data_IF_581843275214
#
_entry.id   IF_581843275214
#
_cell.length_a   1.000
_cell.length_b   1.000
_cell.length_c   1.000
_cell.angle_alpha   90.00
_cell.angle_beta   90.00
_cell.angle_gamma   90.00
#
_symmetry.space_group_name_H-M   'P 1'
#
loop_
_entity.id
_entity.type
_entity.pdbx_description
1 polymer ?
#
# COMPACT_ATOMS: atom_id res chain seq x y z
N UNK A 1 51.88 11.22 -16.63
CA UNK A 1 52.11 12.19 -17.96
C UNK A 1 51.00 12.19 -18.96
N UNK A 2 50.07 12.81 -19.28
CA UNK A 2 49.51 13.13 -20.41
C UNK A 2 48.22 12.27 -21.13
N UNK A 3 47.15 12.61 -21.74
CA UNK A 3 45.81 12.61 -21.11
C UNK A 3 45.32 12.51 -23.01
N UNK A 4 43.65 11.93 -22.43
CA UNK A 4 42.72 12.23 -23.95
C UNK A 4 41.47 12.86 -23.84
N UNK A 5 42.20 13.92 -24.20
CA UNK A 5 41.10 14.97 -25.75
C UNK A 5 39.72 14.51 -25.38
N UNK A 6 38.97 15.72 -25.08
CA UNK A 6 37.71 16.48 -25.74
C UNK A 6 37.99 17.46 -26.61
N UNK A 7 37.56 18.16 -27.81
CA UNK A 7 36.30 18.61 -27.60
C UNK A 7 35.40 19.12 -28.98
N UNK A 8 34.11 19.83 -28.09
CA UNK A 8 33.70 20.81 -29.48
C UNK A 8 32.69 20.32 -30.65
N UNK A 9 31.77 21.10 -31.12
CA UNK A 9 31.47 22.12 -31.61
C UNK A 9 30.10 22.56 -32.43
N UNK A 10 29.61 23.58 -31.90
CA UNK A 10 29.34 24.88 -32.06
C UNK A 10 28.16 25.22 -33.93
N UNK A 11 27.19 25.74 -33.10
CA UNK A 11 26.25 26.32 -34.44
C UNK A 11 26.83 27.14 -35.18
N UNK A 12 26.37 26.72 -36.17
CA UNK A 12 25.62 28.65 -36.67
C UNK A 12 24.37 28.94 -37.50
N UNK A 13 23.83 29.83 -37.47
CA UNK A 13 22.45 30.14 -37.45
C UNK A 13 22.72 31.41 -39.25
N UNK A 14 21.44 31.18 -39.88
CA UNK A 14 21.49 31.93 -41.04
C UNK A 14 21.39 31.95 -42.15
N UNK A 15 20.57 31.53 -43.18
CA UNK A 15 19.64 32.63 -43.83
C UNK A 15 20.25 32.55 -45.26
N UNK A 16 19.49 32.47 -46.51
CA UNK A 16 18.32 33.25 -47.58
C UNK A 16 17.82 32.48 -48.22
N UNK A 17 16.59 32.38 -48.61
CA UNK A 17 15.72 33.06 -49.52
C UNK A 17 15.79 32.90 -51.19
N UNK A 18 15.10 32.15 -51.51
CA UNK A 18 14.71 33.01 -52.76
C UNK A 18 13.73 31.66 -53.88
N UNK A 19 12.76 31.74 -53.79
CA UNK A 19 11.95 31.40 -54.91
C UNK A 19 11.82 30.58 -56.08
N UNK A 20 10.77 29.83 -56.40
CA UNK A 20 9.01 30.18 -56.74
C UNK A 20 8.64 29.17 -57.32
N UNK A 21 7.23 29.20 -57.13
CA UNK A 21 6.69 28.09 -58.39
C UNK A 21 6.17 27.33 -57.73
N UNK A 22 4.65 27.44 -56.69
CA UNK A 22 3.50 26.82 -56.73
C UNK A 22 3.07 26.46 -57.87
N UNK A 23 1.88 25.19 -58.03
CA UNK A 23 0.30 25.61 -57.78
C UNK A 23 -0.20 24.86 -56.42
N UNK A 24 -1.49 25.47 -55.68
CA UNK A 24 -2.71 25.61 -55.70
C UNK A 24 -2.93 23.52 -55.97
N UNK A 25 -3.10 23.50 -54.47
CA UNK A 25 -3.35 22.07 -54.26
C UNK A 25 -4.89 22.52 -53.20
N UNK A 26 -6.04 22.89 -54.29
CA UNK A 26 -7.59 23.24 -53.48
C UNK A 26 -7.64 22.23 -52.21
N UNK A 27 -7.15 22.13 -50.50
CA UNK A 27 -7.73 21.38 -49.94
C UNK A 27 -9.62 22.04 -49.76
N UNK A 28 -9.93 20.69 -50.16
CA UNK A 28 -11.55 21.32 -49.86
C UNK A 28 -11.72 20.62 -48.47
N UNK A 29 -11.91 22.23 -47.76
CA UNK A 29 -12.43 21.79 -46.56
C UNK A 29 -13.98 21.90 -46.62
N UNK A 30 -14.03 20.23 -45.99
CA UNK A 30 -15.30 19.63 -45.34
C UNK A 30 -14.96 20.10 -43.88
N UNK A 31 -15.63 21.30 -43.81
CA UNK A 31 -15.72 21.50 -42.13
C UNK A 31 -16.66 20.55 -41.35
N UNK A 32 -15.74 19.92 -40.68
CA UNK A 32 -16.59 18.79 -39.67
C UNK A 32 -17.82 19.61 -39.40
N UNK A 33 -18.91 19.00 -39.78
CA UNK A 33 -19.98 19.65 -39.20
C UNK A 33 -20.38 20.00 -37.55
N UNK A 34 -20.34 21.48 -37.33
CA UNK A 34 -20.12 21.48 -35.48
C UNK A 34 -21.53 20.54 -34.85
N UNK A 35 -22.25 20.43 -35.71
CA UNK A 35 -23.75 20.29 -35.05
C UNK A 35 -23.97 18.98 -35.18
N UNK A 36 -22.81 18.32 -35.94
CA UNK A 36 -23.84 16.43 -36.33
C UNK A 36 -22.76 15.44 -35.37
N UNK A 37 -23.74 15.11 -33.99
CA UNK A 37 -23.32 14.35 -33.08
C UNK A 37 -23.45 13.32 -34.05
N UNK A 38 -22.51 12.36 -34.05
CA UNK A 38 -22.41 11.01 -34.46
C UNK A 38 -23.44 10.65 -34.04
N UNK A 39 -24.53 9.13 -34.53
CA UNK A 39 -25.86 8.66 -34.21
C UNK A 39 -25.04 8.15 -32.24
N UNK A 40 -25.46 8.33 -31.61
CA UNK A 40 -25.30 7.53 -30.10
C UNK A 40 -25.71 6.10 -30.64
N UNK A 41 -24.73 5.20 -30.61
CA UNK A 41 -24.71 3.81 -30.50
C UNK A 41 -25.50 3.50 -29.12
N UNK A 42 -27.14 3.42 -29.49
CA UNK A 42 -27.76 3.25 -28.46
C UNK A 42 -27.91 1.65 -27.71
N UNK A 43 -27.46 0.93 -28.65
CA UNK A 43 -27.25 -0.67 -28.53
C UNK A 43 -25.94 -0.68 -27.62
N UNK A 44 -25.59 0.14 -26.86
CA UNK A 44 -24.12 -0.13 -26.44
C UNK A 44 -24.46 0.31 -24.35
N UNK A 45 -25.29 0.54 -24.40
CA UNK A 45 -25.80 1.49 -22.81
C UNK A 45 -26.11 0.25 -22.03
N UNK A 46 -26.58 -0.71 -22.33
CA UNK A 46 -27.17 -1.95 -21.88
C UNK A 46 -25.33 -2.42 -21.00
N UNK A 47 -24.89 -2.86 -22.16
CA UNK A 47 -23.11 -3.76 -21.75
C UNK A 47 -22.35 -2.71 -20.45
N UNK A 48 -22.65 -1.07 -21.07
CA UNK A 48 -21.97 -0.37 -20.40
C UNK A 48 -22.40 -0.28 -18.91
N UNK A 49 -23.86 -0.07 -18.61
CA UNK A 49 -24.03 -0.15 -17.15
C UNK A 49 -23.90 -1.55 -16.47
N UNK A 50 -24.14 -2.32 -16.93
CA UNK A 50 -23.48 -4.05 -16.33
C UNK A 50 -21.99 -4.44 -16.21
N UNK A 51 -21.09 -3.75 -16.98
CA UNK A 51 -19.74 -3.62 -16.94
C UNK A 51 -19.38 -2.69 -15.64
N UNK A 52 -20.08 -1.39 -15.74
CA UNK A 52 -19.53 -0.76 -14.74
C UNK A 52 -20.28 -1.23 -13.42
N UNK A 53 -21.15 -1.71 -12.88
CA UNK A 53 -21.93 -2.60 -11.62
C UNK A 53 -20.71 -3.76 -11.25
N UNK A 54 -20.36 -4.39 -12.48
CA UNK A 54 -19.17 -5.36 -11.93
C UNK A 54 -17.73 -5.05 -11.37
N UNK A 55 -17.87 -3.98 -11.95
CA UNK A 55 -16.39 -3.20 -11.53
C UNK A 55 -16.71 -2.25 -10.46
N UNK A 56 -17.99 -1.75 -9.94
CA UNK A 56 -17.99 -1.38 -8.69
C UNK A 56 -17.92 -2.64 -7.60
N UNK A 57 -18.80 -3.60 -7.81
CA UNK A 57 -18.92 -4.65 -7.40
C UNK A 57 -17.32 -5.83 -6.72
N UNK A 58 -16.58 -5.59 -7.80
CA UNK A 58 -15.08 -6.09 -7.63
C UNK A 58 -14.21 -5.32 -6.72
N UNK A 59 -14.44 -3.70 -6.80
CA UNK A 59 -13.48 -2.57 -6.40
C UNK A 59 -14.28 -3.15 -4.79
N UNK A 60 -15.66 -3.39 -4.77
CA UNK A 60 -15.77 -3.19 -3.29
C UNK A 60 -15.27 -4.54 -2.43
N UNK A 61 -15.14 -5.77 -3.09
CA UNK A 61 -14.57 -6.67 -2.65
C UNK A 61 -13.04 -6.49 -2.95
N UNK A 62 -12.20 -6.15 -3.44
CA UNK A 62 -10.99 -5.93 -3.02
C UNK A 62 -10.61 -4.92 -2.23
N UNK A 63 -11.24 -3.97 -1.75
CA UNK A 63 -11.36 -3.04 -0.98
C UNK A 63 -11.67 -3.84 0.38
N UNK A 64 -12.47 -4.38 0.40
CA UNK A 64 -12.97 -5.40 1.69
C UNK A 64 -11.58 -6.38 2.27
N UNK A 65 -11.26 -6.92 1.56
CA UNK A 65 -10.41 -8.19 1.08
C UNK A 65 -9.10 -7.32 1.91
N UNK A 66 -8.43 -6.32 1.48
CA UNK A 66 -7.13 -5.81 1.37
C UNK A 66 -7.09 -4.72 3.27
N UNK A 67 -8.56 -4.68 3.39
CA UNK A 67 -8.49 -3.80 5.10
C UNK A 67 -8.61 -5.64 5.90
N UNK A 68 -9.54 -6.46 5.42
CA UNK A 68 -9.36 -8.08 6.25
C UNK A 68 -7.23 -8.15 6.78
N UNK A 69 -7.04 -8.25 5.35
CA UNK A 69 -5.11 -8.55 5.79
C UNK A 69 -4.54 -7.63 6.12
N UNK A 70 -4.83 -6.27 6.03
CA UNK A 70 -4.80 -4.95 6.63
C UNK A 70 -4.63 -5.13 8.22
N UNK A 71 -5.91 -5.87 8.60
CA UNK A 71 -5.90 -5.93 10.40
C UNK A 71 -5.17 -7.23 10.84
N UNK A 72 -4.99 -8.40 9.76
CA UNK A 72 -4.29 -9.48 10.26
C UNK A 72 -2.83 -9.48 10.45
N UNK A 73 -2.48 -9.02 9.51
CA UNK A 73 -0.96 -8.45 9.75
C UNK A 73 -0.56 -7.24 10.94
N UNK A 74 -1.25 -6.42 11.46
CA UNK A 74 -1.44 -5.19 12.58
C UNK A 74 -1.27 -6.46 13.29
N UNK A 75 -2.41 -6.87 13.99
CA UNK A 75 -2.28 -8.07 15.17
C UNK A 75 -1.14 -9.04 14.65
N UNK A 76 -0.46 -10.28 13.67
CA UNK A 76 0.57 -10.48 13.56
C UNK A 76 1.92 -9.88 13.97
N UNK A 77 1.96 -8.24 13.25
CA UNK A 77 3.20 -7.21 13.69
C UNK A 77 3.15 -6.99 15.22
N UNK A 78 2.35 -6.99 15.89
CA UNK A 78 2.24 -6.62 17.30
C UNK A 78 2.36 -7.73 18.36
N UNK A 79 1.87 -9.10 17.85
CA UNK A 79 2.62 -10.17 18.30
C UNK A 79 3.43 -10.76 18.41
N UNK A 80 4.69 -10.59 16.98
CA UNK A 80 5.88 -10.65 16.91
C UNK A 80 6.80 -9.63 17.50
N UNK A 81 6.25 -8.26 17.50
CA UNK A 81 6.73 -7.13 18.30
C UNK A 81 7.24 -7.33 20.22
N UNK A 82 6.15 -7.59 20.59
CA UNK A 82 5.48 -8.17 22.08
C UNK A 82 6.43 -9.76 22.08
N UNK A 83 6.72 -10.74 21.41
CA UNK A 83 7.99 -11.44 21.66
C UNK A 83 8.80 -11.35 21.75
N UNK A 84 9.39 -9.85 20.59
CA UNK A 84 10.65 -9.10 20.33
C UNK A 84 11.45 -9.03 21.65
N UNK A 85 10.49 -8.12 22.22
CA UNK A 85 10.95 -7.28 22.93
C UNK A 85 10.82 -8.03 24.20
N UNK A 86 9.94 -8.97 24.41
CA UNK A 86 10.29 -10.34 25.42
C UNK A 86 11.60 -11.17 25.26
N UNK A 87 11.90 -11.31 24.33
CA UNK A 87 13.13 -11.99 24.14
C UNK A 87 14.27 -11.17 24.36
N UNK A 88 14.59 -9.99 23.92
CA UNK A 88 15.53 -8.99 24.01
C UNK A 88 15.43 -8.78 25.62
N UNK A 89 14.21 -8.60 26.65
CA UNK A 89 14.71 -8.73 27.64
C UNK A 89 15.08 -9.78 28.51
N UNK A 90 14.56 -10.75 28.30
CA UNK A 90 15.33 -12.49 28.73
C UNK A 90 16.75 -11.86 28.46
N UNK A 91 17.42 -11.69 27.35
CA UNK A 91 18.67 -11.46 27.06
C UNK A 91 19.70 -10.38 28.18
N UNK A 92 18.94 -9.59 28.26
CA UNK A 92 19.61 -8.36 29.06
C UNK A 92 19.37 -9.05 30.25
N UNK A 93 18.54 -9.59 30.75
CA UNK A 93 18.46 -10.12 32.17
C UNK A 93 19.35 -11.40 32.23
N UNK A 94 19.08 -12.00 31.35
CA UNK A 94 20.43 -13.18 31.25
C UNK A 94 22.15 -12.90 31.65
N UNK A 95 22.20 -11.69 30.50
CA UNK A 95 23.52 -11.17 30.39
C UNK A 95 24.13 -9.90 31.78
N UNK A 96 22.61 -9.85 32.68
CA UNK A 96 23.12 -9.40 33.67
C UNK A 96 23.20 -10.01 35.01
N UNK A 97 22.47 -11.46 35.15
CA UNK A 97 22.80 -11.89 35.76
C UNK A 97 24.02 -12.91 35.67
N UNK A 98 24.33 -12.69 34.42
CA UNK A 98 26.14 -13.42 34.28
C UNK A 98 27.22 -12.67 34.91
N UNK A 99 26.71 -11.40 35.09
CA UNK A 99 27.58 -10.54 35.80
C UNK A 99 27.40 -10.13 37.43
N UNK A 100 26.31 -10.66 37.90
CA UNK A 100 25.85 -10.24 38.88
C UNK A 100 26.99 -10.57 40.29
N UNK A 101 26.80 -10.09 40.98
CA UNK A 101 28.21 -10.58 41.88
C UNK A 101 27.98 -11.03 43.48
N UNK A 102 26.56 -11.64 43.47
CA UNK A 102 26.12 -12.17 44.60
C UNK A 102 25.32 -13.23 44.27
N UNK A 103 24.73 -14.20 44.76
CA UNK A 103 23.66 -14.74 44.47
C UNK A 103 22.22 -13.89 44.57
N UNK A 104 22.18 -13.41 45.81
CA UNK A 104 20.84 -12.41 45.89
C UNK A 104 20.70 -11.61 44.98
N UNK A 105 21.77 -10.91 44.06
CA UNK A 105 21.28 -9.68 43.20
C UNK A 105 20.72 -10.50 41.56
N UNK A 106 21.30 -12.11 41.56
CA UNK A 106 20.63 -12.44 40.26
C UNK A 106 19.33 -13.17 40.99
N UNK A 107 18.98 -13.50 41.88
CA UNK A 107 17.20 -13.75 42.77
C UNK A 107 16.47 -12.26 42.24
N UNK A 108 16.87 -11.32 42.19
CA UNK A 108 16.54 -9.77 42.30
C UNK A 108 16.02 -9.46 40.44
N UNK A 109 17.43 -9.96 39.85
CA UNK A 109 17.41 -9.76 38.37
C UNK A 109 15.79 -10.72 37.50
N UNK A 110 15.88 -12.01 38.43
CA UNK A 110 14.85 -12.90 37.97
C UNK A 110 13.73 -12.29 38.44
N UNK A 111 13.51 -12.09 39.62
CA UNK A 111 12.25 -11.68 40.14
C UNK A 111 11.75 -10.40 39.06
N UNK A 112 12.45 -9.63 38.97
CA UNK A 112 12.81 -8.34 38.02
C UNK A 112 12.06 -8.64 36.71
N UNK A 113 12.67 -9.88 36.08
CA UNK A 113 11.81 -9.90 34.75
C UNK A 113 11.08 -10.81 34.79
N UNK A 114 10.44 -11.26 35.70
CA UNK A 114 9.30 -12.67 36.16
C UNK A 114 8.34 -11.48 36.48
N UNK A 115 8.24 -10.36 37.05
CA UNK A 115 7.27 -8.95 36.84
C UNK A 115 7.08 -8.43 35.72
N UNK A 116 7.97 -8.10 35.07
CA UNK A 116 7.87 -7.65 33.22
C UNK A 116 7.46 -8.62 32.51
N UNK A 117 7.46 -10.82 32.84
CA UNK A 117 7.01 -10.88 32.21
C UNK A 117 5.62 -11.37 31.87
N UNK A 118 4.91 -11.09 32.89
CA UNK A 118 3.59 -11.05 33.54
C UNK A 118 3.31 -9.57 32.97
N UNK A 119 3.95 -8.90 32.78
CA UNK A 119 2.75 -8.11 31.74
C UNK A 119 3.13 -8.06 29.95
N UNK A 120 4.29 -8.95 29.71
CA UNK A 120 4.04 -8.87 28.14
C UNK A 120 2.96 -10.08 27.74
N UNK A 121 2.87 -11.29 28.72
CA UNK A 121 1.61 -12.05 28.62
C UNK A 121 0.18 -11.38 28.83
N UNK A 122 0.09 -10.19 29.25
CA UNK A 122 -1.31 -9.62 29.48
C UNK A 122 -1.07 -8.75 28.48
N UNK A 123 -0.26 -8.53 27.79
CA UNK A 123 -0.28 -7.85 26.41
C UNK A 123 -0.81 -8.32 26.18
N UNK A 124 0.09 -9.50 25.45
CA UNK A 124 -0.23 -10.55 24.45
C UNK A 124 -1.67 -10.73 24.46
N UNK A 125 -2.35 -11.22 25.92
CA UNK A 125 -3.64 -11.75 25.83
C UNK A 125 -4.53 -10.56 24.93
N UNK A 126 -3.84 -9.30 25.69
CA UNK A 126 -4.65 -8.33 25.14
C UNK A 126 -4.91 -8.19 23.22
N UNK A 127 -4.03 -8.40 22.49
CA UNK A 127 -3.55 -8.18 21.18
C UNK A 127 -4.51 -9.60 20.87
N UNK A 128 -4.80 -10.71 21.84
CA UNK A 128 -5.47 -11.93 21.27
C UNK A 128 -6.96 -11.60 21.19
N UNK A 129 -7.46 -10.61 22.29
CA UNK A 129 -8.88 -10.24 22.67
C UNK A 129 -9.31 -9.27 21.31
N UNK A 130 -8.63 -8.36 21.20
CA UNK A 130 -9.00 -7.45 19.97
C UNK A 130 -8.51 -8.05 18.60
N UNK A 131 -8.01 -8.91 17.95
CA UNK A 131 -8.12 -9.69 17.14
C UNK A 131 -9.29 -10.38 17.12
N UNK A 132 -9.77 -10.88 17.91
CA UNK A 132 -11.14 -11.48 18.22
C UNK A 132 -12.11 -10.90 18.05
N UNK A 133 -11.85 -9.56 18.91
CA UNK A 133 -13.24 -8.58 18.49
C UNK A 133 -12.96 -7.79 17.53
N UNK A 134 -12.00 -7.83 17.12
CA UNK A 134 -12.18 -7.56 14.98
C UNK A 134 -12.23 -8.59 14.31
N UNK A 135 -12.20 -9.83 14.23
CA UNK A 135 -12.86 -10.71 13.69
C UNK A 135 -14.07 -10.81 14.06
N UNK A 136 -14.82 -10.92 15.41
CA UNK A 136 -16.45 -11.05 15.39
C UNK A 136 -17.12 -9.47 15.02
N UNK A 137 -16.45 -8.32 14.54
CA UNK A 137 -16.71 -6.98 14.38
C UNK A 137 -17.34 -7.41 12.68
N UNK A 138 -16.25 -8.41 11.65
CA UNK A 138 -16.34 -8.48 10.75
C UNK A 138 -17.65 -9.30 10.16
N UNK A 139 -17.68 -10.33 11.16
CA UNK A 139 -18.42 -11.56 10.79
C UNK A 139 -20.27 -10.76 11.07
N UNK A 140 -19.81 -10.09 11.80
CA UNK A 140 -21.93 -8.96 12.41
C UNK A 140 -21.74 -8.06 11.09
N UNK A 141 -21.07 -7.76 10.49
CA UNK A 141 -21.04 -7.00 9.32
C UNK A 141 -21.61 -7.54 7.83
N UNK A 142 -20.99 -8.55 8.03
CA UNK A 142 -21.38 -9.73 6.79
C UNK A 142 -22.61 -10.59 6.73
N UNK A 143 -22.81 -10.62 8.25
CA UNK A 143 -24.41 -11.21 8.35
C UNK A 143 -25.21 -10.26 8.21
N UNK A 144 -24.91 -9.05 8.51
CA UNK A 144 -26.18 -7.66 7.94
C UNK A 144 -26.16 -7.57 7.19
N UNK A 145 -25.39 -8.14 6.15
CA UNK A 145 -25.07 -7.42 4.53
C UNK A 145 -26.02 -9.00 4.16
N UNK A 146 -25.60 -9.86 4.43
CA UNK A 146 -26.53 -11.09 4.15
C UNK A 146 -28.19 -10.98 4.27
N UNK A 147 -28.28 -10.69 5.27
CA UNK A 147 -29.83 -10.78 5.58
C UNK A 147 -30.14 -9.17 5.00
N UNK A 148 -29.99 -8.03 5.15
CA UNK A 148 -30.29 -7.06 4.16
C UNK A 148 -30.83 -7.45 2.59
N UNK A 149 -30.37 -9.09 1.72
CA UNK A 149 -30.67 -8.88 0.19
C UNK A 149 -31.68 -9.99 0.62
#
# INVERSE_FOLDING_TARGET
MTPTLHPKRILPMTAILLLALAPLAQAQSVSPNRYSRPAENQSQRPQTWERSRQEVETARQQRTQSARQANADRHRLALEENRRRMDEDRQRTEHRMQHAASPEQRERYRQAFEARRMEYEREREQIERDREAAERRLQQREEARRNSR
#
